data_IF_382113065385
#
_entry.id   IF_382113065385
#
_cell.length_a   1.000
_cell.length_b   1.000
_cell.length_c   1.000
_cell.angle_alpha   90.00
_cell.angle_beta   90.00
_cell.angle_gamma   90.00
#
_symmetry.space_group_name_H-M   'P 1'
#
loop_
_entity.id
_entity.type
_entity.pdbx_description
1 polymer ?
#
# COMPACT_ATOMS: atom_id res chain seq x y z
N UNK A 1 -17.69 53.67 -28.16
CA UNK A 1 -17.51 51.39 -28.82
C UNK A 1 -16.47 51.31 -28.11
N UNK A 2 -15.02 51.90 -28.40
CA UNK A 2 -13.79 50.97 -28.14
C UNK A 2 -13.49 50.60 -27.20
N UNK A 3 -14.06 51.18 -25.95
CA UNK A 3 -13.53 50.30 -24.44
C UNK A 3 -14.19 49.46 -23.78
N UNK A 4 -15.66 49.20 -24.58
CA UNK A 4 -16.20 48.10 -24.19
C UNK A 4 -15.93 46.88 -24.88
N UNK A 5 -15.70 47.24 -25.64
CA UNK A 5 -14.59 45.74 -26.71
C UNK A 5 -13.31 45.84 -26.21
N UNK A 6 -12.48 46.52 -25.88
CA UNK A 6 -11.56 46.01 -25.47
C UNK A 6 -11.35 45.67 -23.42
N UNK A 7 -12.65 46.03 -23.15
CA UNK A 7 -12.83 45.11 -21.62
C UNK A 7 -13.13 43.96 -21.50
N UNK A 8 -13.94 43.52 -22.71
CA UNK A 8 -14.45 42.00 -22.77
C UNK A 8 -13.63 41.03 -23.56
N UNK A 9 -12.25 41.92 -24.30
CA UNK A 9 -11.27 40.70 -24.38
C UNK A 9 -9.97 40.80 -23.78
N UNK A 10 -9.74 41.82 -22.56
CA UNK A 10 -8.41 41.74 -21.82
C UNK A 10 -8.87 40.82 -20.30
N UNK A 11 -10.34 41.08 -19.91
CA UNK A 11 -11.03 40.47 -18.97
C UNK A 11 -10.56 38.82 -18.87
N UNK A 12 -11.05 37.74 -20.39
CA UNK A 12 -10.49 36.60 -20.19
C UNK A 12 -9.15 36.24 -20.13
N UNK A 13 -8.29 37.34 -20.92
CA UNK A 13 -6.58 37.33 -20.49
C UNK A 13 -6.37 37.50 -19.02
N UNK A 14 -6.90 38.42 -18.71
CA UNK A 14 -6.74 38.31 -16.98
C UNK A 14 -7.15 37.15 -16.39
N UNK A 15 -8.10 36.61 -16.28
CA UNK A 15 -8.63 35.58 -15.76
C UNK A 15 -7.65 34.47 -15.88
N UNK A 16 -7.48 34.26 -17.19
CA UNK A 16 -6.49 33.57 -17.58
C UNK A 16 -5.32 32.95 -17.18
N UNK A 17 -4.95 34.34 -17.25
CA UNK A 17 -3.18 34.88 -16.23
C UNK A 17 -3.02 34.15 -14.62
N UNK A 18 -4.47 35.09 -14.11
CA UNK A 18 -4.68 34.40 -13.10
C UNK A 18 -4.53 33.13 -12.49
N UNK A 19 -5.53 32.55 -13.42
CA UNK A 19 -5.61 30.71 -13.43
C UNK A 19 -4.41 30.17 -13.51
N UNK A 20 -3.44 30.19 -14.51
CA UNK A 20 -2.20 30.10 -14.57
C UNK A 20 -0.97 30.17 -13.79
N UNK A 21 -1.03 31.42 -12.71
CA UNK A 21 -0.46 31.59 -11.86
C UNK A 21 -0.99 31.02 -10.47
N UNK A 22 -2.35 30.75 -10.32
CA UNK A 22 -2.62 29.44 -9.15
C UNK A 22 -2.18 28.25 -9.40
N UNK A 23 -2.18 28.23 -10.67
CA UNK A 23 -2.00 26.90 -10.91
C UNK A 23 -0.09 26.40 -10.81
N UNK A 24 0.54 27.11 -11.19
CA UNK A 24 1.85 27.13 -10.97
C UNK A 24 2.48 27.43 -9.71
N UNK A 25 1.66 28.23 -8.72
CA UNK A 25 1.94 27.93 -7.68
C UNK A 25 1.57 27.30 -6.54
N UNK A 26 0.32 26.22 -7.22
CA UNK A 26 -0.53 25.25 -6.22
C UNK A 26 0.40 24.42 -6.90
N UNK A 27 1.24 23.69 -7.89
CA UNK A 27 1.73 22.42 -8.58
C UNK A 27 2.91 22.09 -7.72
N UNK A 28 3.82 23.15 -6.57
CA UNK A 28 4.66 22.76 -5.56
C UNK A 28 3.83 21.85 -4.47
N UNK A 29 3.07 22.16 -4.38
CA UNK A 29 1.65 21.80 -3.45
C UNK A 29 1.04 20.74 -3.65
N UNK A 30 0.82 19.82 -4.83
CA UNK A 30 0.63 18.80 -5.35
C UNK A 30 1.63 17.76 -4.23
N UNK A 31 2.42 17.30 -4.47
CA UNK A 31 3.79 16.37 -4.09
C UNK A 31 3.59 15.94 -2.81
N UNK A 32 4.37 17.33 -1.67
CA UNK A 32 3.88 16.90 -0.09
C UNK A 32 2.60 16.57 -0.08
N UNK A 33 1.63 16.71 -0.62
CA UNK A 33 0.21 16.97 0.22
C UNK A 33 -0.22 15.13 -0.69
N UNK A 34 0.60 14.38 -1.11
CA UNK A 34 0.46 13.16 -2.04
C UNK A 34 0.77 12.19 -0.78
N UNK A 35 2.30 13.04 -0.58
CA UNK A 35 2.96 12.27 0.34
C UNK A 35 2.47 12.06 2.04
N UNK A 36 1.59 12.97 2.52
CA UNK A 36 0.96 13.36 3.30
C UNK A 36 0.19 12.20 3.44
N UNK A 37 -0.78 11.96 2.04
CA UNK A 37 -1.50 10.70 2.33
C UNK A 37 -0.98 9.80 2.50
N UNK A 38 -0.03 9.55 1.58
CA UNK A 38 0.84 7.78 1.94
C UNK A 38 1.16 8.20 2.87
N UNK A 39 1.57 8.76 3.57
CA UNK A 39 2.20 8.45 5.00
C UNK A 39 0.63 7.98 6.18
N UNK A 40 -0.18 9.12 6.02
CA UNK A 40 -1.83 8.45 6.37
C UNK A 40 -1.75 6.90 6.24
N UNK A 41 -1.86 6.64 4.89
CA UNK A 41 -2.37 5.11 4.80
C UNK A 41 -1.38 4.52 5.27
N UNK A 42 -0.16 4.36 5.46
CA UNK A 42 0.58 3.70 5.67
C UNK A 42 0.35 3.62 7.40
N UNK A 43 0.32 4.68 8.72
CA UNK A 43 0.53 4.84 9.60
C UNK A 43 -1.44 4.16 9.74
N UNK A 44 -2.08 3.82 9.11
CA UNK A 44 -3.22 3.14 9.75
C UNK A 44 -2.93 1.54 9.14
N UNK A 45 -2.12 1.43 8.67
CA UNK A 45 -1.52 0.16 8.80
C UNK A 45 -1.06 0.00 9.79
N UNK A 46 0.19 0.30 10.27
CA UNK A 46 0.64 0.46 11.52
C UNK A 46 -0.17 -0.17 12.59
N UNK A 47 -0.98 1.20 12.39
CA UNK A 47 -2.27 1.04 13.82
C UNK A 47 -2.89 -0.50 13.45
N UNK A 48 -3.45 -1.49 12.50
CA UNK A 48 -3.77 -2.56 11.89
C UNK A 48 -3.10 -3.71 12.82
N UNK A 49 -1.65 -3.45 12.83
CA UNK A 49 -1.03 -4.34 13.02
C UNK A 49 -0.87 -4.28 14.49
N UNK A 50 -0.67 -2.95 15.09
CA UNK A 50 -0.66 -2.73 16.79
C UNK A 50 -2.04 -3.39 17.15
N UNK A 51 -3.33 -3.25 16.63
CA UNK A 51 -4.34 -3.80 17.28
C UNK A 51 -4.23 -5.64 17.03
N UNK A 52 -3.74 -6.07 15.94
CA UNK A 52 -3.44 -7.80 15.48
C UNK A 52 -2.46 -7.73 16.84
N UNK A 53 -1.34 -7.18 17.52
CA UNK A 53 -0.78 -7.54 18.56
C UNK A 53 -1.30 -7.58 19.46
N UNK A 54 -2.05 -6.60 19.99
CA UNK A 54 -3.22 -6.16 21.23
C UNK A 54 -3.92 -7.36 21.46
N UNK A 55 -4.78 -8.00 20.34
CA UNK A 55 -5.51 -9.06 20.03
C UNK A 55 -4.73 -11.02 20.35
N UNK A 56 -3.71 -10.17 19.85
CA UNK A 56 -2.45 -11.71 20.16
C UNK A 56 -2.22 -12.31 21.55
N UNK A 57 -2.09 -10.91 22.09
CA UNK A 57 -2.14 -10.37 23.73
C UNK A 57 -3.01 -11.05 23.96
N UNK A 58 -4.66 -10.69 23.90
CA UNK A 58 -5.58 -11.00 24.79
C UNK A 58 -5.97 -12.33 24.25
N UNK A 59 -5.47 -13.05 23.88
CA UNK A 59 -5.14 -15.10 22.89
C UNK A 59 -6.83 -14.76 22.15
N UNK A 60 -6.50 -13.70 21.23
CA UNK A 60 -8.14 -13.82 20.19
C UNK A 60 -7.54 -13.95 18.94
N UNK A 61 -6.92 -15.09 18.62
CA UNK A 61 -6.55 -15.18 17.32
C UNK A 61 -7.60 -14.85 16.23
N UNK A 62 -8.49 -14.96 15.95
CA UNK A 62 -9.15 -14.46 15.17
C UNK A 62 -9.00 -12.90 14.65
N UNK A 63 -9.16 -12.44 15.57
CA UNK A 63 -9.38 -11.00 15.66
C UNK A 63 -8.27 -10.58 15.27
N UNK A 64 -7.04 -11.09 15.77
CA UNK A 64 -5.48 -11.03 15.51
C UNK A 64 -5.38 -11.08 14.22
N UNK A 65 -5.63 -12.42 13.45
CA UNK A 65 -5.22 -12.28 11.96
C UNK A 65 -6.25 -11.59 11.07
N UNK A 66 -7.20 -11.35 11.42
CA UNK A 66 -8.05 -10.19 10.36
C UNK A 66 -7.51 -9.36 10.78
N UNK A 67 -7.58 -8.54 11.92
CA UNK A 67 -6.09 -7.18 11.63
C UNK A 67 -4.62 -7.41 10.92
N UNK A 68 -4.21 -8.07 10.80
CA UNK A 68 -3.12 -8.73 10.22
C UNK A 68 -3.13 -8.50 8.75
N UNK A 69 -4.01 -8.66 8.34
CA UNK A 69 -4.85 -9.21 7.08
C UNK A 69 -4.73 -7.96 6.35
N UNK A 70 -5.44 -6.69 7.00
CA UNK A 70 -6.16 -5.59 6.56
C UNK A 70 -4.25 -4.77 7.12
N UNK A 71 -3.55 -5.41 7.45
CA UNK A 71 -2.01 -4.68 8.07
C UNK A 71 -1.47 -4.26 6.82
N UNK A 72 -1.38 -5.36 5.60
CA UNK A 72 -0.58 -5.34 4.70
C UNK A 72 -0.84 -4.22 3.76
N UNK A 73 0.35 -2.68 3.33
CA UNK A 73 0.19 -1.82 2.74
C UNK A 73 0.53 -2.25 1.10
N UNK A 74 -0.56 -2.34 0.22
CA UNK A 74 -0.72 -3.01 -0.66
C UNK A 74 -1.41 -1.43 -1.40
N UNK A 75 -0.95 -0.43 -1.28
CA UNK A 75 -1.17 0.73 -2.13
C UNK A 75 0.32 1.02 -2.81
N UNK A 76 -0.18 1.83 -4.26
CA UNK A 76 1.28 2.48 -4.86
C UNK A 76 2.12 3.77 -4.12
N UNK A 77 3.32 4.16 -4.10
CA UNK A 77 3.54 4.76 -3.92
C UNK A 77 4.13 5.86 -4.61
N UNK A 78 3.82 6.58 -4.60
CA UNK A 78 4.19 8.19 -5.85
C UNK A 78 4.76 9.06 -5.24
N UNK A 79 5.05 9.31 -4.42
CA UNK A 79 5.18 10.74 -3.80
C UNK A 79 7.04 10.45 -2.68
N UNK A 80 6.42 9.68 -1.75
CA UNK A 80 7.47 9.50 -0.89
C UNK A 80 8.73 8.57 -1.07
N UNK A 81 9.54 8.98 -1.58
CA UNK A 81 10.64 7.64 -1.98
C UNK A 81 11.26 6.95 -1.13
N UNK A 82 11.09 7.43 0.61
CA UNK A 82 11.89 6.87 1.39
C UNK A 82 10.77 5.62 2.68
N UNK A 83 9.28 5.85 2.09
CA UNK A 83 7.95 5.41 1.85
C UNK A 83 8.34 3.45 1.79
N UNK A 84 8.49 3.24 0.43
CA UNK A 84 8.75 1.75 0.48
C UNK A 84 9.54 1.22 0.87
N UNK A 85 10.73 1.46 1.49
CA UNK A 85 11.65 0.79 2.22
C UNK A 85 10.68 0.43 3.60
N UNK A 86 10.25 0.89 4.47
CA UNK A 86 9.92 1.46 5.42
C UNK A 86 8.76 0.62 5.23
N UNK A 87 7.65 0.33 4.18
CA UNK A 87 6.70 -0.58 3.76
C UNK A 87 7.17 -2.44 3.79
N UNK A 88 8.50 -2.17 3.13
CA UNK A 88 9.19 -3.55 3.30
C UNK A 88 9.11 -3.88 4.50
N UNK A 89 10.10 -3.27 5.90
CA UNK A 89 10.19 -3.66 6.84
C UNK A 89 8.83 -4.16 7.40
N UNK A 90 8.28 -3.09 7.14
CA UNK A 90 6.65 -3.25 8.28
C UNK A 90 6.06 -4.92 7.66
N UNK A 91 5.95 -5.00 6.58
CA UNK A 91 5.61 -6.39 5.44
C UNK A 91 6.73 -7.54 6.35
N UNK A 92 8.10 -7.72 6.11
CA UNK A 92 8.94 -8.63 7.55
C UNK A 92 8.71 -8.52 8.67
N UNK A 93 7.98 -7.77 9.51
CA UNK A 93 7.50 -7.64 10.71
C UNK A 93 6.05 -8.52 10.79
N UNK A 94 5.38 -8.03 9.54
CA UNK A 94 4.13 -9.34 9.38
C UNK A 94 3.99 -10.19 9.09
N UNK A 95 5.32 -10.73 8.59
CA UNK A 95 5.29 -12.04 7.68
C UNK A 95 6.13 -13.03 9.67
N UNK A 96 6.75 -12.35 9.81
CA UNK A 96 7.29 -12.79 11.19
C UNK A 96 6.71 -13.31 12.40
N UNK A 97 5.29 -12.48 12.44
CA UNK A 97 4.01 -12.35 13.57
C UNK A 97 3.08 -13.60 12.92
N UNK A 98 2.94 -13.90 11.47
CA UNK A 98 2.56 -15.13 10.98
C UNK A 98 2.71 -16.29 10.98
N UNK A 99 4.46 -16.37 10.86
CA UNK A 99 5.40 -17.59 11.43
C UNK A 99 4.79 -17.45 12.47
N UNK A 100 5.65 -16.91 13.51
CA UNK A 100 5.30 -16.88 15.05
C UNK A 100 3.86 -18.11 15.44
N UNK A 101 2.40 -17.41 14.65
CA UNK A 101 1.40 -17.93 14.75
C UNK A 101 0.84 -19.06 14.19
N UNK A 102 2.35 -19.51 13.03
CA UNK A 102 2.23 -20.74 12.39
C UNK A 102 2.94 -21.75 13.21
N UNK A 103 3.51 -21.55 13.69
CA UNK A 103 4.76 -22.53 14.67
C UNK A 103 4.24 -23.46 15.96
N UNK A 104 3.35 -21.95 16.60
CA UNK A 104 2.39 -22.57 17.50
C UNK A 104 1.06 -23.95 17.07
N UNK A 105 0.95 -24.11 16.00
CA UNK A 105 0.17 -25.45 15.43
C UNK A 105 0.93 -26.31 14.69
N UNK A 106 0.25 -27.81 14.60
CA UNK A 106 0.65 -28.98 14.71
C UNK A 106 1.27 -29.35 12.79
N UNK A 107 0.65 -28.61 11.89
CA UNK A 107 1.28 -28.46 10.45
C UNK A 107 1.74 -27.95 9.87
N UNK A 108 3.45 -27.77 10.66
CA UNK A 108 3.89 -26.88 10.17
C UNK A 108 4.28 -26.80 8.24
N UNK A 109 4.60 -27.67 7.55
CA UNK A 109 5.04 -27.76 5.88
C UNK A 109 3.85 -27.28 4.83
N UNK A 110 3.24 -27.21 4.95
CA UNK A 110 1.95 -26.65 3.79
C UNK A 110 2.03 -25.06 4.24
N UNK A 111 2.45 -24.86 5.66
CA UNK A 111 2.57 -23.30 5.79
C UNK A 111 3.30 -22.37 5.30
N UNK A 112 4.60 -23.18 5.19
CA UNK A 112 6.04 -22.62 4.66
C UNK A 112 5.73 -22.05 3.60
N UNK A 113 4.95 -23.01 2.73
CA UNK A 113 4.57 -22.67 1.31
C UNK A 113 3.75 -21.34 0.75
N UNK A 114 2.47 -21.22 1.56
CA UNK A 114 1.37 -20.17 1.67
C UNK A 114 2.60 -19.00 2.07
N UNK A 115 3.17 -19.44 3.12
CA UNK A 115 4.06 -18.04 3.59
C UNK A 115 5.28 -17.24 2.50
N UNK A 116 5.82 -18.40 1.97
CA UNK A 116 6.56 -17.77 1.06
C UNK A 116 5.95 -17.38 -0.51
N UNK A 117 5.02 -17.94 -0.60
CA UNK A 117 4.30 -17.23 -1.85
C UNK A 117 3.80 -15.86 -1.51
N UNK A 118 3.44 -15.48 -0.33
CA UNK A 118 2.73 -14.31 0.39
C UNK A 118 4.83 -13.10 -0.07
N UNK A 119 5.65 -14.18 0.81
CA UNK A 119 7.01 -13.27 0.58
C UNK A 119 7.53 -13.06 -0.79
N UNK A 120 7.16 -14.16 -1.73
CA UNK A 120 7.69 -13.92 -2.83
C UNK A 120 6.99 -12.73 -3.50
N UNK A 121 5.48 -12.75 -3.72
CA UNK A 121 4.94 -11.89 -4.29
C UNK A 121 4.90 -10.01 -3.70
N UNK A 122 5.45 -10.01 -2.30
CA UNK A 122 6.20 -8.69 -1.51
C UNK A 122 7.42 -8.27 -2.58
N UNK A 123 8.44 -9.49 -2.13
CA UNK A 123 9.16 -9.02 -3.03
C UNK A 123 9.47 -8.57 -4.39
N UNK A 124 8.39 -9.22 -5.43
CA UNK A 124 8.00 -8.61 -6.61
C UNK A 124 7.68 -7.66 -6.71
N UNK A 125 6.71 -7.22 -5.64
CA UNK A 125 5.88 -5.50 -5.33
C UNK A 125 6.97 -4.68 -5.27
N UNK A 126 7.85 -5.20 -4.08
CA UNK A 126 9.15 -3.81 -3.74
C UNK A 126 9.99 -3.70 -5.32
N UNK A 127 10.43 -4.72 -5.95
CA UNK A 127 11.20 -4.30 -7.40
C UNK A 127 10.87 -3.80 -7.92
N UNK A 128 8.95 -3.87 -8.40
CA UNK A 128 7.91 -2.88 -9.34
C UNK A 128 7.85 -1.44 -9.07
N UNK A 129 7.84 -1.55 -7.16
CA UNK A 129 7.73 -0.11 -6.79
C UNK A 129 8.84 0.56 -6.58
N UNK A 130 10.19 0.06 -7.09
CA UNK A 130 11.90 1.01 -7.21
C UNK A 130 11.55 1.23 -8.31
N UNK A 131 10.95 0.29 -9.80
CA UNK A 131 11.15 0.40 -11.05
C UNK A 131 10.71 1.74 -11.01
N UNK A 132 9.47 1.51 -10.40
CA UNK A 132 7.98 2.63 -10.50
C UNK A 132 8.71 4.20 -10.56
N UNK A 133 9.59 4.28 -9.27
CA UNK A 133 9.94 5.44 -8.70
C UNK A 133 10.98 6.00 -9.28
N UNK A 134 12.15 5.02 -10.00
CA UNK A 134 12.77 5.45 -11.15
C UNK A 134 12.37 5.99 -12.05
N UNK A 135 11.50 5.37 -12.80
CA UNK A 135 10.70 5.89 -13.68
C UNK A 135 10.24 7.58 -13.76
N UNK A 136 9.46 7.62 -12.75
CA UNK A 136 9.04 9.31 -12.38
C UNK A 136 10.13 10.49 -12.81
N UNK A 137 11.43 9.80 -12.46
CA UNK A 137 12.72 11.11 -12.65
C UNK A 137 13.10 11.24 -14.15
N UNK A 138 11.77 10.32 -15.12
CA UNK A 138 12.15 10.47 -16.30
C UNK A 138 11.03 11.06 -17.16
N UNK A 139 11.30 12.10 -18.26
CA UNK A 139 10.06 12.98 -18.72
C UNK A 139 9.63 12.38 -20.23
N UNK A 140 9.77 11.13 -20.50
CA UNK A 140 9.39 10.43 -21.71
C UNK A 140 9.21 8.63 -21.69
N UNK A 141 8.51 8.31 -20.88
CA UNK A 141 7.72 6.76 -20.42
C UNK A 141 6.88 6.87 -19.98
N UNK A 142 5.68 7.67 -19.95
CA UNK A 142 4.18 7.55 -19.61
C UNK A 142 3.67 6.39 -19.76
N UNK A 143 3.36 5.66 -20.97
CA UNK A 143 3.19 4.18 -21.73
C UNK A 143 3.57 3.21 -20.44
N UNK A 144 5.34 3.04 -20.12
CA UNK A 144 5.85 1.73 -18.86
C UNK A 144 5.32 2.14 -17.72
N UNK A 145 5.09 3.73 -17.47
CA UNK A 145 4.57 3.74 -15.96
C UNK A 145 3.32 2.89 -15.98
N UNK A 146 2.33 3.95 -16.92
CA UNK A 146 1.06 3.17 -16.61
C UNK A 146 0.89 1.95 -16.92
N UNK A 147 1.78 0.88 -17.37
CA UNK A 147 1.80 -0.28 -17.40
C UNK A 147 2.29 -0.97 -15.59
N UNK A 148 3.41 -0.41 -15.10
CA UNK A 148 3.83 -0.88 -14.06
C UNK A 148 2.89 -0.61 -12.99
N UNK A 149 2.03 1.11 -13.25
CA UNK A 149 1.14 0.62 -12.26
C UNK A 149 -0.21 -0.29 -12.57
N UNK A 150 -0.57 -0.46 -13.20
CA UNK A 150 -1.12 -1.76 -13.38
C UNK A 150 -0.92 -3.05 -13.30
N UNK A 151 0.13 -3.29 -13.25
CA UNK A 151 1.08 -4.51 -12.71
C UNK A 151 1.01 -4.68 -11.02
N UNK A 152 1.48 -3.32 -10.50
CA UNK A 152 1.22 -3.07 -8.87
C UNK A 152 0.00 -3.14 -8.06
N UNK A 153 -1.02 -2.95 -9.18
CA UNK A 153 -2.59 -3.45 -8.88
C UNK A 153 -2.98 -4.67 -9.38
N UNK A 154 -2.25 -5.49 -10.26
CA UNK A 154 -2.45 -6.68 -9.82
C UNK A 154 -1.85 -8.03 -8.80
N UNK A 155 -0.33 -7.27 -8.71
CA UNK A 155 0.08 -7.56 -7.56
C UNK A 155 -0.65 -7.51 -6.30
N UNK A 156 -1.35 -6.43 -6.35
CA UNK A 156 -1.91 -6.20 -4.91
C UNK A 156 -2.95 -6.97 -4.85
N UNK A 157 -3.82 -7.04 -5.50
CA UNK A 157 -4.71 -8.00 -5.56
C UNK A 157 -4.23 -9.60 -5.30
N UNK A 158 -3.40 -10.03 -6.03
CA UNK A 158 -2.83 -11.70 -5.97
C UNK A 158 -2.37 -11.64 -4.59
N UNK A 159 -1.76 -10.66 -3.97
CA UNK A 159 -0.76 -10.79 -2.55
C UNK A 159 -1.96 -10.70 -1.77
N UNK A 160 -3.42 -9.80 -1.76
CA UNK A 160 -4.75 -9.82 -1.04
C UNK A 160 -4.71 -11.07 -0.81
N UNK A 161 -5.33 -11.85 -1.64
CA UNK A 161 -5.43 -13.53 -2.10
C UNK A 161 -4.87 -13.90 -1.45
N UNK A 162 -3.90 -14.36 -1.53
CA UNK A 162 -2.69 -14.94 -1.14
C UNK A 162 -2.82 -14.72 0.63
N UNK A 163 -2.56 -13.53 0.93
CA UNK A 163 -2.54 -13.49 2.78
C UNK A 163 -4.20 -13.72 2.87
N UNK A 164 -5.32 -13.34 2.45
CA UNK A 164 -6.51 -14.01 2.80
C UNK A 164 -6.46 -15.71 2.88
N UNK A 165 -6.21 -16.20 1.64
CA UNK A 165 -5.66 -17.69 2.21
C UNK A 165 -4.76 -18.31 3.29
N UNK A 166 -4.24 -17.75 3.05
CA UNK A 166 -3.48 -17.80 4.39
C UNK A 166 -3.58 -17.69 6.13
N UNK A 167 -4.46 -16.40 5.94
CA UNK A 167 -5.45 -16.58 7.07
C UNK A 167 -6.19 -17.36 7.31
N UNK A 168 -7.19 -17.78 6.40
CA UNK A 168 -8.15 -18.83 6.39
C UNK A 168 -7.37 -19.97 6.79
N UNK A 169 -6.63 -20.49 6.22
CA UNK A 169 -5.74 -21.84 6.40
C UNK A 169 -5.17 -21.47 8.12
N UNK A 170 -4.95 -21.10 8.58
CA UNK A 170 -4.59 -20.63 10.15
C UNK A 170 -5.50 -20.91 11.19
N UNK A 171 -6.75 -19.93 10.86
CA UNK A 171 -8.07 -19.99 11.41
C UNK A 171 -8.42 -21.20 11.28
N UNK A 172 -9.00 -22.20 10.04
CA UNK A 172 -9.17 -23.79 10.59
C UNK A 172 -8.29 -24.52 11.22
N UNK A 173 -7.15 -24.43 11.39
CA UNK A 173 -6.30 -25.00 11.47
C UNK A 173 -6.05 -24.68 13.33
N UNK A 174 -6.43 -23.43 13.88
CA UNK A 174 -6.90 -23.14 14.96
C UNK A 174 -8.30 -23.89 15.48
N UNK A 175 -8.86 -24.15 14.72
CA UNK A 175 -10.33 -24.47 15.26
C UNK A 175 -10.33 -25.75 15.49
N UNK A 176 -9.28 -26.69 14.37
CA UNK A 176 -9.36 -27.87 14.73
C UNK A 176 -8.24 -28.40 15.90
N UNK A 177 -7.33 -27.41 16.21
CA UNK A 177 -6.60 -27.74 17.28
C UNK A 177 -7.75 -27.66 19.05
N UNK A 178 -8.36 -26.57 19.04
CA UNK A 178 -9.52 -26.39 19.93
C UNK A 178 -10.63 -27.95 20.12
N UNK A 179 -10.80 -28.24 18.55
CA UNK A 179 -11.31 -29.38 18.77
C UNK A 179 -10.76 -30.49 19.23
N UNK A 180 -9.41 -30.88 19.49
CA UNK A 180 -9.05 -32.07 19.74
C UNK A 180 -7.88 -32.36 21.03
N UNK A 181 -8.87 -30.90 21.79
CA UNK A 181 -7.80 -30.80 23.14
C UNK A 181 -8.91 -31.04 24.14
#
# INVERSE_FOLDING_TARGET
>A
MSTVLVGLVLLPVAVALVVGLVALLARPLVAPAVASVERGRFRRCLAHAARGDAHLKAQQLPAALSAFEVAFCLFTVRADARLPELITRHHTGLLSRLLSVADDLPQHGVRLLALAKVDRLLERRREMQRAYLQLQTRPLRDARRLQLERELHHNARDTRGAVRELVADLQLLSDRKVAYQ
#
